data_IF_729105425020
#
_entry.id   IF_729105425020
#
_cell.length_a   1.000
_cell.length_b   1.000
_cell.length_c   1.000
_cell.angle_alpha   90.00
_cell.angle_beta   90.00
_cell.angle_gamma   90.00
#
_symmetry.space_group_name_H-M   'P 1'
#
loop_
_entity.id
_entity.type
_entity.pdbx_description
1 polymer ?
#
# COMPACT_ATOMS: atom_id res chain seq x y z
N UNK A 1 -14.39 13.88 -17.89
CA UNK A 1 -13.54 13.60 -16.74
C UNK A 1 -12.28 13.91 -16.73
N UNK A 2 -11.89 14.98 -15.11
CA UNK A 2 -10.82 15.32 -15.54
C UNK A 2 -9.69 14.66 -14.60
N UNK A 3 -8.64 14.46 -14.63
CA UNK A 3 -7.23 13.77 -13.64
C UNK A 3 -6.25 15.07 -13.22
N UNK A 4 -6.45 15.22 -11.45
CA UNK A 4 -5.81 16.17 -11.01
C UNK A 4 -4.39 15.19 -10.61
N UNK A 5 -3.34 15.94 -11.00
CA UNK A 5 -2.30 15.43 -11.01
C UNK A 5 -1.29 15.99 -9.81
N UNK A 6 -0.99 15.76 -8.26
CA UNK A 6 -0.54 16.26 -7.57
C UNK A 6 0.97 16.40 -7.01
N UNK A 7 2.03 16.85 -7.20
CA UNK A 7 3.07 16.46 -6.76
C UNK A 7 3.38 16.80 -5.15
N UNK A 8 3.22 16.04 -4.85
CA UNK A 8 3.22 15.36 -3.17
C UNK A 8 5.21 15.83 -2.60
N UNK A 9 5.65 15.78 -3.91
CA UNK A 9 7.35 15.35 -3.10
C UNK A 9 7.92 16.57 -2.71
N UNK A 10 8.34 16.48 -1.74
CA UNK A 10 9.28 17.71 -0.81
C UNK A 10 11.13 17.69 -1.26
N UNK A 11 11.35 18.58 -2.32
CA UNK A 11 12.85 18.64 -2.82
C UNK A 11 13.57 20.22 -2.37
N UNK A 12 13.02 20.82 -1.40
CA UNK A 12 13.59 22.09 -0.64
C UNK A 12 13.05 22.24 0.42
N UNK A 13 14.17 22.59 1.20
CA UNK A 13 15.62 22.91 1.21
C UNK A 13 16.33 21.69 1.41
N UNK A 14 15.84 20.44 1.44
CA UNK A 14 16.50 19.18 1.15
C UNK A 14 15.32 18.20 1.00
N UNK A 15 15.60 17.22 0.12
CA UNK A 15 15.09 16.33 -0.73
C UNK A 15 14.62 15.41 0.79
N UNK A 16 12.93 15.07 1.11
CA UNK A 16 12.65 14.58 2.16
C UNK A 16 11.78 13.25 1.75
N UNK A 17 11.62 12.20 2.26
CA UNK A 17 11.07 11.33 2.22
C UNK A 17 9.60 11.48 2.01
N UNK A 18 9.31 12.56 3.31
CA UNK A 18 7.66 12.21 3.05
C UNK A 18 6.62 13.10 2.31
N UNK A 19 5.51 13.15 2.39
CA UNK A 19 4.86 14.02 1.29
C UNK A 19 4.29 15.68 1.87
N UNK A 20 3.86 16.12 1.50
CA UNK A 20 3.42 17.45 1.54
C UNK A 20 2.70 18.18 0.47
N UNK A 21 1.82 19.19 0.39
CA UNK A 21 1.09 19.69 -0.56
C UNK A 21 1.28 21.27 0.13
N UNK A 22 2.29 22.15 -0.61
CA UNK A 22 2.67 23.39 -0.45
C UNK A 22 0.94 24.01 -0.64
N UNK A 23 1.04 25.46 0.03
CA UNK A 23 -0.10 26.04 -0.16
C UNK A 23 -0.39 27.10 -1.13
N UNK A 24 0.69 27.26 -2.74
CA UNK A 24 0.47 27.42 -3.77
C UNK A 24 -0.34 26.08 -4.64
N UNK A 25 0.01 25.26 -4.59
CA UNK A 25 -0.81 23.96 -4.74
C UNK A 25 -2.47 23.89 -4.81
N UNK A 26 -2.63 24.29 -3.63
CA UNK A 26 -3.80 24.32 -2.68
C UNK A 26 -4.76 25.56 -3.67
N UNK A 27 -3.85 27.23 -3.78
CA UNK A 27 -4.67 28.54 -4.35
C UNK A 27 -4.41 27.71 -5.58
N UNK A 28 -3.63 26.89 -6.53
CA UNK A 28 -4.14 26.46 -7.96
C UNK A 28 -5.06 25.29 -8.01
N UNK A 29 -5.56 24.58 -7.09
CA UNK A 29 -6.12 23.77 -7.19
C UNK A 29 -7.87 24.11 -6.74
N UNK A 30 -7.95 25.18 -6.29
CA UNK A 30 -9.56 25.54 -6.01
C UNK A 30 -10.38 26.18 -7.05
N UNK A 31 -9.63 27.01 -7.86
CA UNK A 31 -10.18 27.08 -9.26
C UNK A 31 -10.67 26.47 -10.26
N UNK A 32 -9.70 25.26 -9.84
CA UNK A 32 -9.94 24.52 -10.82
C UNK A 32 -10.84 23.06 -11.02
N UNK A 33 -11.48 22.98 -9.52
CA UNK A 33 -12.50 22.20 -8.87
C UNK A 33 -13.42 22.87 -9.08
N UNK A 34 -13.48 24.27 -8.54
CA UNK A 34 -14.92 25.39 -9.08
C UNK A 34 -15.19 24.95 -10.40
N UNK A 35 -14.39 25.26 -11.48
CA UNK A 35 -14.22 25.08 -13.06
C UNK A 35 -15.03 23.29 -13.27
N UNK A 36 -14.65 22.67 -12.82
CA UNK A 36 -14.57 20.95 -12.91
C UNK A 36 -16.24 20.89 -12.48
N UNK A 37 -16.41 21.56 -11.36
CA UNK A 37 -17.53 21.55 -10.91
C UNK A 37 -18.66 21.85 -11.66
N UNK A 38 -18.71 23.51 -11.88
CA UNK A 38 -19.38 24.66 -12.96
C UNK A 38 -19.77 23.22 -14.47
N UNK A 39 -19.10 23.17 -14.92
CA UNK A 39 -18.70 21.79 -15.95
C UNK A 39 -19.34 20.56 -16.06
N UNK A 40 -19.64 20.20 -14.57
CA UNK A 40 -20.04 19.19 -14.09
C UNK A 40 -19.14 17.63 -14.38
N UNK A 41 -17.80 17.80 -14.65
CA UNK A 41 -16.84 16.92 -14.76
C UNK A 41 -16.51 16.58 -13.38
N UNK A 42 -16.15 15.15 -13.74
CA UNK A 42 -16.11 14.40 -12.79
C UNK A 42 -14.50 14.64 -12.48
N UNK A 43 -13.85 14.75 -11.24
CA UNK A 43 -12.54 14.79 -10.72
C UNK A 43 -11.55 13.43 -9.96
N UNK A 44 -10.92 12.94 -10.52
CA UNK A 44 -9.77 11.56 -9.81
C UNK A 44 -8.89 12.70 -9.43
N UNK A 45 -8.45 12.12 -8.03
CA UNK A 45 -6.95 12.84 -7.63
C UNK A 45 -5.90 11.87 -7.85
N UNK A 46 -4.75 12.45 -8.10
CA UNK A 46 -3.19 11.46 -7.61
C UNK A 46 -2.27 12.23 -6.98
N UNK A 47 -1.94 11.26 -6.05
CA UNK A 47 -0.28 11.92 -5.60
C UNK A 47 0.37 11.03 -6.03
N UNK A 48 1.89 10.76 -5.35
CA UNK A 48 2.54 9.53 -4.87
C UNK A 48 2.59 9.36 -3.69
N UNK A 49 2.62 10.05 -2.24
CA UNK A 49 1.86 9.68 -0.87
C UNK A 49 0.50 9.66 -0.91
N UNK A 50 0.39 9.28 0.37
CA UNK A 50 -0.63 8.62 0.53
C UNK A 50 -1.70 9.73 1.31
N UNK A 51 -3.07 9.81 0.57
CA UNK A 51 -4.12 10.99 1.64
C UNK A 51 -4.28 10.36 2.49
N UNK A 52 -4.88 9.03 2.62
CA UNK A 52 -4.95 8.72 3.89
C UNK A 52 -4.33 7.34 4.64
N UNK A 53 -4.52 7.20 6.16
CA UNK A 53 -3.59 6.39 6.69
C UNK A 53 -4.59 4.76 5.96
N UNK A 54 -3.84 3.83 5.56
CA UNK A 54 -4.37 2.85 4.79
C UNK A 54 -4.74 1.91 6.01
N UNK A 55 -3.67 1.48 6.41
CA UNK A 55 -3.80 0.26 7.36
C UNK A 55 -3.18 0.48 9.14
N UNK A 56 -3.04 1.82 9.00
CA UNK A 56 -2.40 2.01 10.14
C UNK A 56 -0.69 2.01 10.54
N UNK A 57 -0.48 0.92 9.05
CA UNK A 57 0.90 0.86 9.14
C UNK A 57 1.63 1.90 8.96
N UNK A 58 1.49 2.96 8.31
CA UNK A 58 1.85 4.39 8.32
C UNK A 58 2.25 5.15 9.36
N UNK A 59 1.68 4.98 10.11
CA UNK A 59 1.50 5.67 12.18
C UNK A 59 2.51 4.89 12.55
N UNK A 60 3.14 3.56 12.37
CA UNK A 60 3.76 2.49 13.27
C UNK A 60 5.57 2.54 12.44
N UNK A 61 5.34 2.80 11.23
CA UNK A 61 6.15 1.87 10.90
C UNK A 61 6.94 3.21 9.79
N UNK A 62 5.85 3.78 8.49
CA UNK A 62 6.15 5.07 7.84
C UNK A 62 5.72 6.20 8.16
N UNK A 63 5.83 7.17 9.57
CA UNK A 63 5.95 8.20 9.33
C UNK A 63 5.46 9.60 8.36
N UNK A 64 5.67 8.91 7.21
CA UNK A 64 6.51 9.59 5.82
C UNK A 64 5.61 9.68 4.64
N UNK A 65 4.28 8.22 5.10
CA UNK A 65 3.77 7.79 3.28
C UNK A 65 2.55 8.68 3.29
N UNK A 66 1.67 9.45 4.49
CA UNK A 66 0.40 9.99 4.43
C UNK A 66 1.31 11.70 4.11
N UNK A 67 0.28 12.09 3.45
CA UNK A 67 0.83 13.76 3.32
C UNK A 67 0.23 14.53 4.41
N UNK A 68 1.43 15.02 5.03
CA UNK A 68 1.01 16.54 6.04
C UNK A 68 0.29 16.62 5.74
N UNK A 69 -0.53 17.26 6.78
CA UNK A 69 -1.85 17.71 6.81
C UNK A 69 -3.43 17.05 6.12
N UNK A 70 -3.18 16.15 5.90
CA UNK A 70 -3.73 15.57 4.66
C UNK A 70 -5.10 15.86 4.72
N UNK A 71 -6.00 16.10 6.41
CA UNK A 71 -7.59 16.69 6.32
C UNK A 71 -7.57 17.57 5.59
N UNK A 72 -6.55 18.60 5.46
CA UNK A 72 -6.89 20.17 4.44
C UNK A 72 -7.22 19.50 3.46
N UNK A 73 -6.34 18.71 2.68
CA UNK A 73 -7.09 17.80 1.49
C UNK A 73 -7.78 16.94 1.23
N UNK A 74 -8.20 16.20 1.91
CA UNK A 74 -8.97 15.69 2.04
C UNK A 74 -10.69 16.34 1.91
N UNK A 75 -10.66 17.54 3.12
CA UNK A 75 -11.45 18.23 3.13
C UNK A 75 -12.10 18.89 1.35
N UNK A 76 -10.69 19.59 1.25
CA UNK A 76 -11.32 20.63 -0.17
C UNK A 76 -11.47 19.32 -1.30
N UNK A 77 -11.33 18.02 -1.17
CA UNK A 77 -11.25 17.59 -2.22
C UNK A 77 -12.70 16.62 -2.12
N UNK A 78 -13.33 16.83 -1.09
CA UNK A 78 -14.72 16.61 -0.88
C UNK A 78 -15.89 17.33 -1.00
N UNK A 79 -15.29 18.81 -0.67
CA UNK A 79 -15.92 19.66 -0.43
C UNK A 79 -16.56 19.36 -2.41
N UNK A 80 -15.48 19.83 -3.29
CA UNK A 80 -15.42 19.58 -4.70
C UNK A 80 -16.02 18.28 -4.94
N UNK A 81 -16.51 17.01 -4.31
CA UNK A 81 -17.04 16.42 -5.05
C UNK A 81 -16.16 15.16 -5.53
N UNK A 82 -15.46 15.08 -5.30
CA UNK A 82 -13.72 14.32 -5.53
C UNK A 82 -13.99 13.09 -5.01
N UNK A 83 -14.11 11.66 -5.50
CA UNK A 83 -14.44 10.73 -4.47
C UNK A 83 -13.42 9.23 -4.91
N UNK A 84 -12.99 9.65 -5.79
CA UNK A 84 -11.49 8.65 -5.98
C UNK A 84 -10.25 9.42 -5.98
N UNK A 85 -9.02 9.07 -5.16
CA UNK A 85 -8.20 9.36 -4.74
C UNK A 85 -6.97 8.04 -5.20
N UNK A 86 -5.92 8.25 -6.05
CA UNK A 86 -5.18 7.50 -6.35
C UNK A 86 -3.59 7.58 -5.83
N UNK A 87 -2.92 6.55 -5.30
CA UNK A 87 -1.36 6.61 -4.79
C UNK A 87 -0.44 5.59 -4.83
N UNK A 88 0.55 5.58 -4.83
CA UNK A 88 1.48 4.50 -4.18
C UNK A 88 2.26 4.63 -3.21
N UNK A 89 3.51 4.60 -3.24
CA UNK A 89 5.02 4.78 -2.14
C UNK A 89 5.07 3.78 -1.22
N UNK A 90 3.80 3.46 -0.97
CA UNK A 90 3.85 2.47 -0.13
C UNK A 90 4.01 0.55 -0.65
N UNK A 91 4.27 0.69 -1.91
CA UNK A 91 4.17 -0.23 -2.56
C UNK A 91 3.26 -1.86 -2.14
N UNK A 92 1.86 -1.12 -2.06
CA UNK A 92 0.85 -2.29 -1.36
C UNK A 92 -0.11 -2.29 -2.48
N UNK A 93 -0.76 -3.10 -2.70
CA UNK A 93 -2.17 -3.40 -2.98
C UNK A 93 -3.35 -3.06 -2.11
N UNK A 94 -3.60 -2.17 -1.83
CA UNK A 94 -4.70 -1.34 -0.63
C UNK A 94 -6.04 -0.47 -1.32
N UNK A 95 -6.94 -0.21 -0.60
CA UNK A 95 -7.89 0.98 -0.76
C UNK A 95 -9.07 0.88 1.06
N UNK A 96 -8.85 2.14 0.87
CA UNK A 96 -9.67 2.51 2.20
C UNK A 96 -10.81 3.40 1.47
N UNK A 97 -11.79 3.61 2.48
CA UNK A 97 -12.65 4.86 2.36
C UNK A 97 -12.52 5.60 3.38
N UNK A 98 -12.25 6.91 3.38
CA UNK A 98 -13.01 7.52 4.37
C UNK A 98 -14.50 7.96 4.07
N UNK A 99 -14.98 7.51 5.97
CA UNK A 99 -16.45 7.19 6.27
C UNK A 99 -16.95 8.57 6.07
N UNK A 100 -16.43 9.80 6.82
CA UNK A 100 -16.81 10.91 7.11
C UNK A 100 -17.34 11.57 5.52
N UNK A 101 -16.54 11.27 4.85
CA UNK A 101 -15.89 12.21 3.22
C UNK A 101 -16.60 11.59 1.83
N UNK A 102 -16.78 10.14 2.53
CA UNK A 102 -16.86 9.21 1.13
C UNK A 102 -15.86 9.10 -0.28
N UNK A 103 -14.37 9.69 0.42
CA UNK A 103 -13.63 9.78 -0.58
C UNK A 103 -12.95 8.29 -0.76
N UNK A 104 -12.42 7.36 -1.32
CA UNK A 104 -12.00 6.55 -1.76
C UNK A 104 -10.43 6.51 -1.76
N UNK A 105 -9.50 6.36 -1.27
CA UNK A 105 -7.88 5.75 -1.29
C UNK A 105 -8.22 4.65 -2.17
N UNK A 106 -6.70 4.22 -3.27
CA UNK A 106 -6.60 3.42 -3.59
C UNK A 106 -4.84 3.42 -4.06
N UNK A 107 -4.34 2.72 -3.00
CA UNK A 107 -2.98 2.52 -3.06
C UNK A 107 -2.11 1.14 -3.85
N UNK A 108 -1.64 1.56 -5.28
CA UNK A 108 -1.88 0.49 -6.70
C UNK A 108 0.17 -0.07 -6.18
N UNK A 109 0.53 -1.45 -6.12
CA UNK A 109 1.58 -1.71 -5.84
C UNK A 109 2.73 -1.20 -6.78
N UNK A 110 3.84 -1.36 -6.82
CA UNK A 110 4.85 -1.33 -7.61
C UNK A 110 5.18 -2.23 -8.58
N UNK A 111 5.18 -1.74 -9.73
CA UNK A 111 5.10 -2.46 -11.13
C UNK A 111 6.63 -3.13 -10.94
N UNK A 112 7.58 -2.62 -10.32
CA UNK A 112 8.84 -3.47 -10.05
C UNK A 112 9.48 -4.31 -9.03
N UNK A 113 8.67 -4.40 -7.98
CA UNK A 113 8.34 -4.96 -6.55
C UNK A 113 7.44 -5.94 -6.44
N UNK A 114 6.99 -7.37 -6.38
CA UNK A 114 6.55 -8.10 -6.14
C UNK A 114 5.27 -7.23 -5.45
N UNK A 115 4.14 -7.64 -5.64
CA UNK A 115 3.42 -8.30 -6.93
C UNK A 115 3.86 -7.91 -8.31
N UNK A 116 4.11 -6.80 -8.50
CA UNK A 116 4.40 -6.30 -9.97
C UNK A 116 2.93 -5.78 -10.39
N UNK A 117 2.18 -4.63 -9.82
CA UNK A 117 0.87 -4.44 -10.43
C UNK A 117 0.95 -3.17 -11.43
N UNK A 118 -0.42 -3.24 -11.53
CA UNK A 118 -0.50 -1.86 -12.21
C UNK A 118 -2.13 -1.68 -12.27
N UNK A 119 -2.70 -0.63 -11.63
CA UNK A 119 -4.05 -0.70 -11.69
C UNK A 119 -4.76 -0.10 -12.83
N UNK A 120 -6.08 -0.79 -13.66
CA UNK A 120 -6.86 -0.55 -14.36
C UNK A 120 -8.39 0.17 -13.91
N UNK A 121 -8.34 1.56 -13.74
CA UNK A 121 -9.80 2.54 -13.28
C UNK A 121 -10.48 2.36 -14.78
N UNK A 122 -12.25 2.25 -14.10
CA UNK A 122 -13.11 2.18 -14.96
C UNK A 122 -14.08 3.30 -14.63
N UNK A 123 -14.76 4.66 -15.72
CA UNK A 123 -15.76 5.26 -15.29
C UNK A 123 -16.75 4.92 -15.84
N UNK A 124 -17.83 4.27 -15.46
CA UNK A 124 -19.03 4.56 -16.37
C UNK A 124 -19.77 5.79 -16.24
N UNK A 125 -21.02 5.76 -16.87
CA UNK A 125 -21.44 7.00 -17.49
C UNK A 125 -22.29 7.52 -16.10
N UNK A 126 -23.14 6.12 -15.55
CA UNK A 126 -23.61 6.61 -14.37
C UNK A 126 -22.65 7.11 -12.45
N UNK A 127 -21.61 7.18 -13.40
CA UNK A 127 -20.77 7.53 -12.09
C UNK A 127 -19.92 6.57 -11.22
N UNK A 128 -20.28 5.30 -11.29
CA UNK A 128 -19.52 4.33 -11.22
C UNK A 128 -18.23 4.20 -11.74
N UNK A 129 -17.18 4.10 -10.64
CA UNK A 129 -15.57 3.48 -10.44
C UNK A 129 -15.84 1.70 -10.20
N UNK A 130 -14.74 1.55 -10.69
CA UNK A 130 -14.51 0.01 -10.79
C UNK A 130 -12.65 0.33 -10.69
N UNK A 131 -12.23 -0.44 -10.10
CA UNK A 131 -10.84 -0.53 -10.12
C UNK A 131 -10.33 -2.22 -10.27
N UNK A 132 -9.38 -2.76 -10.70
CA UNK A 132 -9.11 -3.73 -10.91
C UNK A 132 -7.08 -3.91 -11.24
N UNK A 133 -6.81 -4.21 -9.76
CA UNK A 133 -5.57 -4.63 -9.81
C UNK A 133 -5.09 -5.72 -10.90
N UNK A 134 -3.69 -5.06 -11.73
CA UNK A 134 -3.34 -6.65 -13.01
C UNK A 134 -1.72 -6.51 -13.16
N UNK A 135 -1.36 -7.76 -13.02
CA UNK A 135 0.56 -8.05 -12.88
C UNK A 135 0.67 -7.70 -13.83
N UNK A 136 1.74 -7.29 -14.14
CA UNK A 136 2.61 -7.32 -15.19
C UNK A 136 2.94 -8.39 -15.62
N UNK A 137 2.74 -8.76 -17.00
CA UNK A 137 3.08 -9.96 -17.82
C UNK A 137 4.33 -10.50 -18.67
N UNK A 138 5.07 -10.52 -17.80
CA UNK A 138 6.62 -10.45 -17.86
C UNK A 138 6.92 -12.19 -18.40
N UNK A 139 6.62 -13.16 -17.73
CA UNK A 139 6.63 -14.41 -18.46
C UNK A 139 5.94 -14.54 -19.89
N UNK A 140 4.95 -14.26 -20.10
CA UNK A 140 4.60 -13.61 -21.38
C UNK A 140 4.92 -13.28 -22.62
N UNK A 141 5.54 -11.90 -21.80
CA UNK A 141 6.04 -11.11 -22.80
C UNK A 141 7.72 -11.64 -22.98
N UNK A 142 8.53 -12.62 -22.08
CA UNK A 142 9.57 -13.24 -22.43
C UNK A 142 9.47 -14.21 -23.27
N UNK A 143 8.39 -15.35 -23.08
CA UNK A 143 7.96 -16.04 -24.14
C UNK A 143 7.42 -15.51 -25.34
N UNK A 144 6.78 -14.53 -25.91
CA UNK A 144 6.68 -13.74 -27.38
C UNK A 144 7.87 -13.55 -27.54
N UNK A 145 9.30 -13.14 -26.80
CA UNK A 145 10.25 -12.56 -27.38
C UNK A 145 11.60 -13.38 -27.26
N UNK A 146 11.34 -14.44 -27.49
CA UNK A 146 11.85 -15.91 -26.96
C UNK A 146 13.38 -15.55 -26.23
N UNK A 147 13.13 -14.74 -25.21
CA UNK A 147 13.94 -14.85 -24.04
C UNK A 147 14.44 -16.17 -23.30
N UNK A 148 15.58 -16.63 -23.32
CA UNK A 148 15.39 -17.73 -22.68
C UNK A 148 16.03 -17.56 -21.25
N UNK A 149 15.89 -16.78 -20.34
CA UNK A 149 16.34 -16.44 -19.05
C UNK A 149 15.42 -17.22 -18.36
N UNK A 150 16.20 -17.85 -17.25
CA UNK A 150 14.99 -19.21 -16.46
C UNK A 150 14.21 -17.95 -15.11
N UNK A 151 14.64 -16.76 -14.87
CA UNK A 151 14.13 -15.77 -13.89
C UNK A 151 13.10 -15.34 -14.74
N UNK A 152 13.21 -14.71 -15.76
CA UNK A 152 11.72 -14.55 -16.70
C UNK A 152 10.90 -15.19 -17.25
N UNK A 153 11.06 -16.18 -17.08
CA UNK A 153 10.05 -17.54 -17.84
C UNK A 153 9.01 -17.82 -16.55
N UNK A 154 9.75 -17.52 -15.30
CA UNK A 154 8.62 -17.90 -14.46
C UNK A 154 8.77 -16.47 -13.22
N UNK A 155 8.68 -14.79 -13.99
CA UNK A 155 8.84 -13.86 -13.25
C UNK A 155 8.39 -13.55 -11.96
N UNK A 156 6.81 -14.03 -11.96
CA UNK A 156 6.07 -14.03 -10.82
C UNK A 156 6.42 -14.67 -9.30
N UNK A 157 6.90 -15.88 -10.00
CA UNK A 157 7.64 -16.54 -8.46
C UNK A 157 8.90 -16.12 -7.88
N UNK A 158 9.42 -16.06 -9.38
CA UNK A 158 11.52 -14.85 -8.85
C UNK A 158 10.65 -13.78 -8.07
N UNK A 159 10.06 -12.78 -8.42
CA UNK A 159 9.93 -11.95 -8.17
C UNK A 159 9.26 -12.31 -6.87
N UNK A 160 8.57 -12.46 -6.02
CA UNK A 160 8.08 -13.02 -5.26
C UNK A 160 9.11 -13.48 -4.43
N UNK A 161 9.80 -14.42 -4.82
CA UNK A 161 10.69 -15.25 -4.25
C UNK A 161 12.03 -14.11 -3.09
N UNK A 162 11.80 -12.61 -4.30
CA UNK A 162 12.86 -11.44 -3.87
C UNK A 162 12.64 -10.88 -2.66
N UNK A 163 11.40 -10.92 -2.63
CA UNK A 163 10.91 -10.14 -1.61
C UNK A 163 10.21 -11.07 -0.38
N UNK A 164 9.74 -12.14 -0.56
CA UNK A 164 10.28 -13.22 0.73
C UNK A 164 11.61 -13.33 0.97
N UNK A 165 12.93 -13.75 0.29
CA UNK A 165 14.10 -13.08 0.99
C UNK A 165 14.55 -11.56 1.68
N UNK A 166 13.91 -10.70 1.28
CA UNK A 166 13.91 -9.51 2.27
C UNK A 166 13.65 -9.79 3.06
N UNK A 167 12.50 -9.99 3.76
CA UNK A 167 11.76 -9.84 4.19
C UNK A 167 12.17 -10.70 5.65
N UNK A 168 12.43 -12.45 5.51
CA UNK A 168 13.49 -13.18 6.30
C UNK A 168 14.80 -12.57 6.48
N UNK A 169 15.49 -12.12 5.98
CA UNK A 169 16.49 -11.50 5.91
C UNK A 169 16.13 -10.27 7.32
N UNK A 170 15.29 -9.25 6.75
CA UNK A 170 15.42 -8.38 8.23
C UNK A 170 14.48 -8.44 8.80
N UNK A 171 13.39 -9.47 9.02
CA UNK A 171 13.35 -10.34 10.25
C UNK A 171 14.46 -11.23 11.25
N UNK A 172 15.45 -11.85 10.61
CA UNK A 172 16.61 -12.12 11.11
C UNK A 172 16.69 -11.53 11.85
N UNK A 173 17.43 -10.00 11.02
CA UNK A 173 18.43 -9.02 11.25
C UNK A 173 17.55 -8.30 12.78
N UNK A 174 16.43 -8.14 12.41
CA UNK A 174 15.53 -7.84 13.93
C UNK A 174 15.81 -8.78 14.88
N UNK A 175 15.35 -9.63 14.68
CA UNK A 175 15.66 -10.83 15.88
C UNK A 175 17.00 -11.07 16.74
N UNK A 176 17.77 -11.07 15.50
CA UNK A 176 19.21 -11.09 16.31
C UNK A 176 19.84 -9.65 16.97
N UNK A 177 19.48 -8.74 16.56
CA UNK A 177 19.26 -7.13 17.57
C UNK A 177 18.70 -7.33 18.88
N UNK A 178 17.52 -7.35 18.79
CA UNK A 178 16.71 -7.25 20.26
C UNK A 178 17.01 -8.72 21.13
N UNK A 179 17.45 -9.73 20.79
CA UNK A 179 17.09 -10.86 21.80
C UNK A 179 18.36 -10.37 22.26
N UNK A 180 19.66 -10.05 21.87
CA UNK A 180 20.85 -9.80 22.52
C UNK A 180 20.77 -9.36 24.25
N UNK A 181 19.77 -7.84 24.13
CA UNK A 181 19.44 -6.99 25.41
C UNK A 181 18.70 -7.57 26.30
N UNK A 182 17.37 -8.84 25.88
CA UNK A 182 16.17 -9.39 27.10
C UNK A 182 15.67 -10.90 26.34
N UNK A 183 16.34 -11.30 27.58
CA UNK A 183 15.82 -12.38 28.20
C UNK A 183 14.72 -13.45 27.38
N UNK A 184 14.57 -13.51 26.31
CA UNK A 184 13.61 -14.32 25.27
C UNK A 184 15.17 -15.09 24.52
N UNK A 185 14.79 -16.20 24.71
CA UNK A 185 16.24 -16.85 23.87
C UNK A 185 15.43 -17.71 23.29
N UNK A 186 15.06 -17.09 22.04
CA UNK A 186 15.31 -18.27 20.41
C UNK A 186 15.90 -18.75 19.82
N UNK A 187 16.20 -19.83 19.55
CA UNK A 187 17.07 -20.92 18.85
C UNK A 187 16.89 -19.72 17.45
N UNK A 188 18.22 -20.60 17.01
CA UNK A 188 18.49 -19.94 15.71
C UNK A 188 17.12 -20.90 14.06
N UNK A 189 16.65 -22.25 15.02
CA UNK A 189 15.54 -22.83 14.15
C UNK A 189 14.41 -22.20 14.16
N UNK A 190 14.09 -21.46 16.07
CA UNK A 190 12.88 -20.52 15.90
C UNK A 190 12.92 -19.76 15.32
N UNK A 191 14.17 -18.84 15.13
CA UNK A 191 14.25 -17.83 14.71
C UNK A 191 14.06 -17.91 13.03
N UNK A 192 14.39 -19.12 12.28
CA UNK A 192 14.06 -19.25 10.96
C UNK A 192 12.52 -19.20 10.80
N UNK A 193 11.97 -19.86 11.73
CA UNK A 193 10.21 -20.43 11.59
C UNK A 193 9.48 -18.93 11.52
N UNK A 194 9.82 -17.96 12.64
CA UNK A 194 9.78 -16.50 12.63
C UNK A 194 9.99 -16.24 11.81
N UNK A 195 10.93 -15.91 11.44
CA UNK A 195 10.95 -15.34 9.96
C UNK A 195 10.56 -15.50 8.61
N UNK A 196 10.21 -16.95 8.43
CA UNK A 196 9.47 -17.59 7.94
C UNK A 196 7.89 -16.76 7.81
N UNK A 197 7.47 -17.15 8.70
CA UNK A 197 5.85 -16.34 9.29
C UNK A 197 5.73 -15.29 8.51
N UNK A 198 6.87 -14.62 9.38
CA UNK A 198 7.06 -12.82 8.93
C UNK A 198 6.84 -12.26 7.15
N UNK A 199 7.61 -12.97 6.69
CA UNK A 199 8.15 -13.12 5.16
C UNK A 199 6.38 -13.46 4.36
N UNK A 200 5.69 -15.00 4.82
CA UNK A 200 4.46 -15.03 4.25
C UNK A 200 3.50 -14.16 4.76
N UNK A 201 3.49 -13.36 5.81
CA UNK A 201 2.35 -12.47 5.89
C UNK A 201 2.61 -10.89 4.98
N UNK A 202 3.98 -10.67 4.95
CA UNK A 202 4.28 -9.87 4.04
C UNK A 202 4.56 -9.52 2.64
N UNK A 203 4.79 -11.05 2.00
CA UNK A 203 3.95 -11.20 0.85
C UNK A 203 2.22 -10.99 0.27
N UNK A 204 1.29 -11.87 1.84
CA UNK A 204 0.47 -11.34 1.28
C UNK A 204 -0.45 -9.89 1.48
N UNK A 205 0.43 -9.40 2.49
CA UNK A 205 0.01 -7.80 2.88
C UNK A 205 0.30 -6.93 1.65
N UNK A 206 1.51 -7.06 0.71
CA UNK A 206 1.99 -6.65 -0.46
C UNK A 206 1.12 -6.54 -1.78
N UNK A 207 0.58 -8.06 -1.53
CA UNK A 207 -0.19 -8.33 -2.69
C UNK A 207 -1.70 -8.05 -2.85
N UNK A 208 -2.50 -7.15 -1.27
CA UNK A 208 -3.82 -7.17 -0.62
C UNK A 208 -4.27 -8.40 -1.23
N UNK A 209 -3.90 -9.89 -0.48
CA UNK A 209 -4.62 -11.17 -0.29
C UNK A 209 -4.48 -11.42 0.85
N UNK A 210 -4.30 -10.70 1.66
CA UNK A 210 -4.38 -10.87 3.89
C UNK A 210 -5.45 -11.72 3.75
N UNK A 211 -6.89 -11.44 3.20
CA UNK A 211 -7.89 -12.57 3.76
C UNK A 211 -8.08 -13.75 2.85
N UNK A 212 -6.90 -14.15 2.49
CA UNK A 212 -6.43 -15.36 2.15
C UNK A 212 -5.81 -16.27 3.16
N UNK A 213 -5.42 -15.81 3.99
CA UNK A 213 -4.34 -16.58 4.99
C UNK A 213 -4.75 -16.24 6.63
N UNK A 214 -5.44 -14.60 6.36
CA UNK A 214 -5.61 -14.04 7.94
C UNK A 214 -6.14 -15.12 9.15
N UNK A 215 -6.90 -16.01 8.83
CA UNK A 215 -7.79 -17.24 9.66
C UNK A 215 -6.36 -17.80 10.50
N UNK A 216 -5.95 -18.68 9.39
CA UNK A 216 -4.83 -19.39 9.69
C UNK A 216 -3.47 -18.95 10.35
N UNK A 217 -3.29 -17.47 9.79
CA UNK A 217 -2.34 -16.79 10.58
C UNK A 217 -2.43 -15.89 11.62
N UNK A 218 -3.60 -15.80 12.16
CA UNK A 218 -3.98 -15.70 13.50
C UNK A 218 -4.28 -17.18 14.48
N UNK A 219 -4.22 -17.74 13.99
CA UNK A 219 -4.35 -19.30 14.91
C UNK A 219 -3.11 -20.07 14.70
N UNK A 220 -1.87 -19.62 14.17
CA UNK A 220 -0.35 -19.54 13.86
C UNK A 220 0.22 -19.31 15.38
N UNK A 221 0.71 -20.64 15.91
CA UNK A 221 1.85 -20.38 17.19
C UNK A 221 2.48 -19.75 17.29
N UNK A 222 3.30 -19.44 16.52
CA UNK A 222 4.52 -18.54 15.75
C UNK A 222 4.01 -17.15 16.04
N UNK A 223 2.62 -17.03 15.74
CA UNK A 223 2.53 -15.04 16.77
C UNK A 223 2.69 -15.02 17.53
N UNK A 224 2.14 -15.79 18.69
CA UNK A 224 2.88 -15.79 20.27
C UNK A 224 4.13 -15.35 20.47
N UNK A 225 4.57 -15.95 19.69
CA UNK A 225 6.40 -15.59 19.74
C UNK A 225 7.08 -14.20 19.21
N UNK A 226 6.05 -14.01 18.31
CA UNK A 226 6.40 -12.11 17.83
C UNK A 226 6.01 -11.84 18.85
N UNK A 227 4.59 -11.78 19.77
CA UNK A 227 4.12 -11.19 20.73
C UNK A 227 4.67 -10.90 21.82
N UNK A 228 6.06 -12.07 22.79
CA UNK A 228 6.31 -11.88 23.12
C UNK A 228 7.75 -10.70 23.45
N UNK A 229 7.84 -10.53 22.11
CA UNK A 229 9.02 -9.15 21.60
C UNK A 229 8.35 -7.80 21.13
N UNK A 230 6.89 -8.40 21.64
CA UNK A 230 6.35 -6.79 20.27
C UNK A 230 6.66 -5.43 21.14
N UNK A 231 7.49 -5.59 22.37
CA UNK A 231 7.80 -4.24 22.79
C UNK A 231 9.11 -3.31 22.60
N UNK A 232 9.73 -4.56 21.93
CA UNK A 232 11.05 -4.40 21.53
C UNK A 232 10.97 -4.14 20.29
N UNK A 233 10.45 -4.83 19.43
CA UNK A 233 10.51 -5.52 17.36
C UNK A 233 9.66 -4.46 16.99
N UNK A 234 10.17 -3.70 16.09
CA UNK A 234 8.72 -2.42 14.99
C UNK A 234 8.20 -3.70 14.37
N UNK A 235 8.70 -4.98 13.56
CA UNK A 235 7.99 -5.76 12.96
C UNK A 235 6.93 -6.77 13.84
N UNK A 236 7.36 -7.22 14.89
CA UNK A 236 5.94 -7.24 15.76
C UNK A 236 5.00 -6.08 16.07
N UNK A 237 5.17 -4.90 16.35
CA UNK A 237 4.00 -3.95 15.77
C UNK A 237 3.57 -3.72 14.38
N UNK A 238 4.37 -3.86 12.97
CA UNK A 238 3.96 -4.27 12.05
C UNK A 238 3.26 -5.11 11.51
N UNK A 239 3.41 -6.82 12.57
CA UNK A 239 2.46 -8.03 12.69
C UNK A 239 1.22 -7.55 12.68
N UNK A 240 1.06 -7.24 13.62
CA UNK A 240 -0.30 -6.94 14.78
C UNK A 240 -1.15 -5.79 13.76
N UNK A 241 -0.93 -4.36 13.01
CA UNK A 241 -1.00 -3.83 12.30
C UNK A 241 -1.74 -4.40 11.33
N UNK A 242 -0.69 -5.32 10.18
CA UNK A 242 -1.45 -6.16 9.09
C UNK A 242 -2.41 -6.81 9.49
N UNK A 243 -2.58 -7.86 10.55
CA UNK A 243 -3.35 -8.70 10.95
C UNK A 243 -4.33 -8.56 11.65
N UNK A 244 -4.68 -6.96 11.75
CA UNK A 244 -5.69 -6.21 12.36
C UNK A 244 -6.42 -5.55 11.40
N UNK A 245 -5.94 -5.48 10.09
CA UNK A 245 -6.32 -4.92 8.94
C UNK A 245 -7.31 -5.65 8.39
N UNK A 246 -8.63 -4.69 7.90
CA UNK A 246 -10.12 -5.28 7.07
C UNK A 246 -9.54 -6.73 6.09
N UNK A 247 -9.95 -7.67 6.31
CA UNK A 247 -9.33 -9.14 4.90
C UNK A 247 -10.41 -9.23 4.41
N UNK A 248 -10.05 -8.09 2.90
CA UNK A 248 -10.68 -8.15 2.28
C UNK A 248 -9.87 -8.27 0.92
N UNK A 249 -10.57 -8.36 -0.51
CA UNK A 249 -9.55 -8.39 -1.26
C UNK A 249 -9.50 -7.16 -2.26
N UNK A 250 -8.10 -6.42 -2.12
CA UNK A 250 -7.58 -5.25 -1.86
C UNK A 250 -7.28 -4.90 -3.47
N UNK A 251 -7.44 -6.15 -4.79
CA UNK A 251 -7.41 -5.77 -6.06
C UNK A 251 -8.24 -5.30 -6.57
N UNK A 252 -9.29 -5.62 -6.20
CA UNK A 252 -10.95 -5.33 -6.93
C UNK A 252 -11.47 -4.73 -6.26
N UNK A 253 -12.47 -3.29 -6.53
CA UNK A 253 -12.82 -2.19 -5.88
C UNK A 253 -14.44 -1.71 -7.27
N UNK A 254 -15.30 -1.48 -6.11
CA UNK A 254 -16.45 -1.18 -7.09
C UNK A 254 -17.14 0.20 -6.06
N UNK A 255 -16.72 1.48 -6.73
CA UNK A 255 -17.49 2.85 -5.71
C UNK A 255 -19.15 3.10 -6.51
N UNK A 256 -19.78 2.99 -6.02
CA UNK A 256 -21.23 2.94 -6.94
C UNK A 256 -21.28 4.74 -6.68
N UNK A 257 -22.35 4.95 -7.93
CA UNK A 257 -22.76 6.62 -8.03
C UNK A 257 -23.35 6.79 -6.76
N UNK A 258 -23.23 8.31 -6.58
CA UNK A 258 -23.94 8.77 -5.56
C UNK A 258 -25.22 9.60 -6.28
N UNK A 259 -26.12 9.10 -5.96
CA UNK A 259 -27.84 9.32 -6.59
C UNK A 259 -28.17 10.56 -6.03
#
# INVERSE_FOLDING_TARGET
>A
NWVLMLDSCQYEPKNEVGGMIRRETYEWMEPILDEAEREGARVISVSHHNLLDESGVSRSFYDNCTIEHNEELVRMLSDHGVRLHLSGHLHIQHYKEDEDTGIYEIVTGSMVMAPCHYGIVRIWNDGTYQYDAKSVDVDGWAIRHSYHNRDLADFTAYSESILRRAAIRDAIRDLNRHIEDRHAFFTDEKKREMASYYADLCVNYYEGRMYQIEEAAKENPVLEDWNKIGYVSELSDFLQNILEDEAKDYGHLKIPSVH
#
